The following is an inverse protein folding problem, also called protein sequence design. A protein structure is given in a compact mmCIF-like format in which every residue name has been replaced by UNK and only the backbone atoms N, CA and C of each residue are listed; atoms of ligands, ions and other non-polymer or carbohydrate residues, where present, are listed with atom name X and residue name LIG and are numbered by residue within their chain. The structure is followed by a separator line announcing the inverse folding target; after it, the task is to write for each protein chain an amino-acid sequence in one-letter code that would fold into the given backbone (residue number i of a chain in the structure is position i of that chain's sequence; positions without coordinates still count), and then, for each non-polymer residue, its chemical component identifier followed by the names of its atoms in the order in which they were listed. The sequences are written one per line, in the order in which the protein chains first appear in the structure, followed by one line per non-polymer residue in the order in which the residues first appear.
data_IF_781875667640
#
_entry.id   IF_781875667640
#
_cell.length_a   1.000
_cell.length_b   1.000
_cell.length_c   1.000
_cell.angle_alpha   90.00
_cell.angle_beta   90.00
_cell.angle_gamma   90.00
#
_symmetry.space_group_name_H-M   'P 1'
#
loop_
_entity.id
_entity.type
_entity.pdbx_description
1 polymer ?
#
# COMPACT_ATOMS: atom_id res chain seq x y z
N UNK A 1 -4.61 2.77 -9.62
CA UNK A 1 -3.14 2.99 -8.93
C UNK A 1 -2.00 4.19 -9.64
N UNK A 2 -2.73 4.97 -10.88
CA UNK A 2 -2.34 6.03 -10.76
C UNK A 2 -0.65 6.11 -11.25
N UNK A 3 -0.09 6.91 -10.36
CA UNK A 3 1.64 7.38 -10.20
C UNK A 3 2.24 6.25 -9.73
N UNK A 4 2.11 5.24 -8.89
CA UNK A 4 2.14 3.94 -8.53
C UNK A 4 1.57 2.42 -9.28
N UNK A 5 1.22 3.00 -10.60
CA UNK A 5 0.59 1.93 -10.96
C UNK A 5 1.88 1.04 -12.02
N UNK A 6 3.17 1.82 -12.33
CA UNK A 6 3.99 1.29 -12.84
C UNK A 6 4.69 0.62 -12.04
N UNK A 7 4.97 1.08 -11.21
CA UNK A 7 5.76 -0.12 -10.06
C UNK A 7 5.09 -0.94 -9.68
N UNK A 8 4.23 -0.94 -9.12
CA UNK A 8 3.10 -1.95 -9.20
C UNK A 8 3.22 -3.28 -10.16
N UNK A 9 3.34 -3.18 -11.41
CA UNK A 9 3.24 -3.86 -12.35
C UNK A 9 5.12 -4.45 -12.27
N UNK A 10 5.56 -3.63 -11.73
CA UNK A 10 7.35 -4.23 -11.59
C UNK A 10 6.85 -4.98 -10.07
N UNK A 11 6.60 -4.69 -9.42
CA UNK A 11 6.33 -5.43 -8.23
C UNK A 11 5.42 -6.86 -8.17
N UNK A 12 4.67 -6.87 -9.39
CA UNK A 12 3.99 -8.33 -9.54
C UNK A 12 4.97 -8.83 -10.77
N UNK A 13 5.92 -8.26 -11.59
CA UNK A 13 6.74 -9.29 -12.28
C UNK A 13 7.98 -10.04 -11.19
N UNK A 14 8.77 -8.78 -9.85
CA UNK A 14 9.67 -9.57 -9.33
C UNK A 14 8.79 -10.49 -8.27
N UNK A 15 7.78 -10.28 -8.04
CA UNK A 15 6.74 -11.53 -7.23
C UNK A 15 6.66 -12.62 -8.00
N UNK A 16 6.37 -12.56 -9.06
CA UNK A 16 5.62 -13.77 -10.07
C UNK A 16 7.49 -14.46 -10.64
N UNK A 17 8.44 -13.65 -10.89
CA UNK A 17 9.47 -14.31 -11.73
C UNK A 17 10.73 -13.95 -10.69
N UNK A 18 10.98 -13.72 -9.63
CA UNK A 18 12.09 -13.05 -8.86
C UNK A 18 13.33 -14.59 -9.81
N UNK A 19 13.14 -15.71 -9.16
CA UNK A 19 14.11 -16.80 -9.47
C UNK A 19 14.29 -16.68 -11.18
N UNK A 20 14.34 -16.53 -11.65
CA UNK A 20 14.64 -15.78 -13.07
C UNK A 20 15.18 -14.48 -13.95
N UNK A 21 15.07 -13.81 -13.17
CA UNK A 21 14.99 -12.10 -13.18
C UNK A 21 17.05 -11.75 -13.28
N UNK A 22 17.54 -12.92 -12.62
CA UNK A 22 19.00 -11.97 -12.21
C UNK A 22 19.59 -12.38 -13.91
N UNK A 23 20.02 -10.82 -14.15
CA UNK A 23 20.68 -10.91 -15.54
C UNK A 23 19.79 -10.39 -16.64
N UNK A 24 18.54 -9.79 -16.15
CA UNK A 24 17.47 -10.05 -17.19
C UNK A 24 17.82 -8.29 -17.20
N UNK A 25 16.87 -7.59 -18.30
CA UNK A 25 17.09 -6.10 -18.14
C UNK A 25 15.43 -6.06 -18.54
N UNK A 26 14.66 -4.98 -17.35
CA UNK A 26 13.37 -4.67 -17.71
C UNK A 26 13.09 -3.47 -18.09
N UNK A 27 12.61 -3.37 -19.31
CA UNK A 27 12.08 -2.23 -19.72
C UNK A 27 11.09 -1.58 -19.55
N UNK A 28 11.24 -0.02 -19.08
CA UNK A 28 9.76 0.48 -17.84
C UNK A 28 9.18 1.71 -18.93
N UNK A 29 7.94 1.93 -19.05
CA UNK A 29 7.33 2.90 -19.76
C UNK A 29 6.11 3.58 -18.54
N UNK A 30 6.51 5.20 -18.40
CA UNK A 30 5.92 5.95 -17.34
C UNK A 30 5.23 7.17 -18.51
N UNK A 31 4.03 6.96 -18.01
CA UNK A 31 2.86 8.18 -18.57
C UNK A 31 2.01 9.13 -17.44
N UNK A 32 2.15 10.39 -18.00
CA UNK A 32 1.05 10.60 -17.59
C UNK A 32 0.76 12.05 -18.06
N UNK A 33 -0.90 11.78 -18.31
CA UNK A 33 -1.75 13.26 -19.27
C UNK A 33 -1.49 14.02 -19.16
N UNK A 34 -0.81 14.85 -20.49
CA UNK A 34 -0.78 16.84 -20.06
C UNK A 34 0.15 16.75 -21.16
N UNK A 35 1.32 16.31 -21.87
CA UNK A 35 2.02 14.89 -21.66
C UNK A 35 2.90 15.08 -20.79
N UNK A 36 3.43 14.06 -19.85
CA UNK A 36 5.03 13.80 -19.93
C UNK A 36 5.31 12.26 -19.71
N UNK A 37 5.98 11.87 -20.51
CA UNK A 37 6.35 10.57 -20.74
C UNK A 37 7.74 10.16 -20.30
N UNK A 38 8.36 8.91 -20.26
CA UNK A 38 9.61 8.43 -19.86
C UNK A 38 10.11 7.02 -20.22
N UNK A 39 10.46 6.49 -21.12
CA UNK A 39 11.04 5.07 -21.29
C UNK A 39 12.25 5.25 -20.94
N UNK A 40 12.93 3.94 -19.84
CA UNK A 40 13.69 3.71 -19.09
C UNK A 40 13.83 2.41 -18.34
N UNK A 41 15.40 1.57 -18.39
CA UNK A 41 15.71 0.36 -17.80
C UNK A 41 16.37 -0.04 -17.25
N UNK A 42 16.22 -1.26 -16.01
CA UNK A 42 16.75 -1.49 -15.31
C UNK A 42 17.43 -2.60 -15.61
N UNK A 43 18.82 -3.36 -15.30
CA UNK A 43 19.31 -3.77 -15.43
C UNK A 43 19.61 -5.15 -14.15
N UNK A 44 18.54 -5.90 -13.70
CA UNK A 44 18.58 -6.45 -12.62
C UNK A 44 19.33 -7.41 -12.47
N UNK A 45 19.91 -7.48 -11.23
CA UNK A 45 21.27 -8.29 -10.58
C UNK A 45 21.07 -9.11 -9.52
N UNK A 46 21.66 -10.15 -9.22
CA UNK A 46 21.47 -10.96 -7.71
C UNK A 46 21.69 -10.11 -6.60
N UNK A 47 21.20 -9.90 -6.20
CA UNK A 47 21.42 -9.22 -4.44
C UNK A 47 21.94 -9.81 -3.41
N UNK A 48 22.60 -9.26 -2.28
CA UNK A 48 22.61 -10.01 -0.77
C UNK A 48 21.31 -9.71 -0.25
N UNK A 49 21.11 -10.57 0.71
CA UNK A 49 19.92 -10.44 1.78
C UNK A 49 20.57 -8.96 2.80
N UNK A 50 19.47 -8.60 3.16
CA UNK A 50 17.93 -8.56 2.75
C UNK A 50 17.65 -7.89 1.41
N UNK A 51 19.07 -7.18 -0.06
CA UNK A 51 17.88 -6.73 -0.87
C UNK A 51 18.66 -7.65 -1.96
N UNK A 52 17.99 -8.75 -1.82
CA UNK A 52 17.97 -9.88 -2.90
C UNK A 52 16.52 -10.19 -3.76
N UNK A 53 16.77 -10.21 -4.89
CA UNK A 53 15.40 -10.44 -5.22
C UNK A 53 14.11 -11.41 -4.73
N UNK A 54 15.01 -13.05 -4.45
CA UNK A 54 14.00 -13.36 -3.42
C UNK A 54 13.02 -12.89 -2.37
N UNK A 55 13.94 -12.24 -1.48
CA UNK A 55 13.49 -11.37 -0.27
C UNK A 55 12.70 -10.53 -0.47
N UNK A 56 12.68 -9.45 -1.82
CA UNK A 56 11.52 -8.53 -2.04
C UNK A 56 10.22 -9.44 -2.10
N UNK A 57 10.01 -10.62 -2.87
CA UNK A 57 9.02 -11.15 -3.68
C UNK A 57 8.48 -12.40 -2.32
N UNK A 58 9.66 -12.17 -1.52
CA UNK A 58 8.63 -12.76 -0.03
C UNK A 58 8.09 -11.78 0.84
N UNK A 59 8.94 -10.80 0.83
CA UNK A 59 8.37 -9.26 1.89
C UNK A 59 6.75 -8.80 1.29
N UNK A 60 6.97 -8.80 -0.39
CA UNK A 60 5.84 -8.21 -1.07
C UNK A 60 4.36 -8.91 -1.21
N UNK A 61 4.75 -10.43 -0.29
CA UNK A 61 3.49 -11.26 -0.29
C UNK A 61 1.83 -11.19 -0.85
N UNK A 62 2.43 -10.67 -2.15
CA UNK A 62 1.12 -10.09 -2.88
C UNK A 62 0.36 -11.07 -2.86
N UNK A 63 0.26 -12.60 -2.84
CA UNK A 63 -0.83 -13.10 -2.85
C UNK A 63 -1.67 -13.43 -1.37
N UNK A 64 -0.95 -13.53 -0.11
CA UNK A 64 -1.22 -13.15 1.47
C UNK A 64 -2.45 -12.10 0.96
N UNK A 65 -1.77 -10.55 0.51
CA UNK A 65 -2.30 -9.67 0.43
C UNK A 65 -3.47 -9.75 -0.20
N UNK A 66 -4.03 -9.87 -1.36
CA UNK A 66 -4.58 -9.70 -2.24
C UNK A 66 -6.01 -11.11 -1.90
N UNK A 67 -5.63 -12.03 -1.25
CA UNK A 67 -6.43 -13.24 -0.81
C UNK A 67 -7.27 -12.65 0.74
N UNK A 68 -6.49 -11.94 1.56
CA UNK A 68 -6.68 -10.85 2.40
C UNK A 68 -8.23 -9.61 2.21
N UNK A 69 -8.39 -9.67 1.40
CA UNK A 69 -9.24 -8.68 0.76
C UNK A 69 -10.54 -8.77 1.44
N UNK A 70 -11.32 -8.13 1.57
CA UNK A 70 -12.38 -7.96 1.61
C UNK A 70 -13.53 -7.66 0.78
N UNK A 71 -14.29 -8.30 0.41
CA UNK A 71 -15.43 -8.41 -0.91
C UNK A 71 -16.54 -7.68 -0.34
N UNK A 72 -16.65 -6.34 -1.49
CA UNK A 72 -17.95 -5.54 -0.84
C UNK A 72 -19.19 -5.40 -1.85
N UNK A 73 -20.29 -5.67 -1.78
CA UNK A 73 -21.53 -5.69 -3.16
C UNK A 73 -21.14 -4.42 -3.68
N UNK A 74 -21.56 -4.33 -5.01
CA UNK A 74 -21.70 -2.63 -5.82
C UNK A 74 -22.52 -2.02 -4.89
N UNK A 75 -23.74 -1.70 -4.49
CA UNK A 75 -24.29 -0.84 -3.87
C UNK A 75 -23.59 -0.04 -2.42
N UNK A 76 -22.71 -1.09 -1.63
CA UNK A 76 -22.23 -0.71 -0.84
C UNK A 76 -20.85 0.21 -1.39
N UNK A 77 -20.39 -0.07 -2.55
CA UNK A 77 -19.37 0.79 -3.13
C UNK A 77 -19.56 1.92 -3.42
N UNK A 78 -20.81 1.83 -4.29
CA UNK A 78 -21.22 3.23 -4.66
C UNK A 78 -21.43 4.34 -3.45
N UNK A 79 -22.04 3.72 -2.35
CA UNK A 79 -22.40 4.41 -1.40
C UNK A 79 -21.09 5.63 -0.92
N UNK A 80 -20.04 4.66 -0.45
CA UNK A 80 -19.06 4.91 -0.12
C UNK A 80 -18.33 5.59 -0.83
N UNK A 81 -18.53 5.69 -2.21
CA UNK A 81 -18.02 6.72 -3.37
C UNK A 81 -18.52 8.03 -3.22
N UNK A 82 -20.13 8.15 -3.09
CA UNK A 82 -21.20 9.10 -2.72
C UNK A 82 -20.19 9.77 -1.56
N UNK A 83 -20.10 8.75 -0.35
CA UNK A 83 -19.85 9.69 0.61
C UNK A 83 -18.17 10.09 0.85
N UNK A 84 -17.04 9.66 -0.17
CA UNK A 84 -15.82 10.04 -0.55
C UNK A 84 -15.92 11.67 -1.07
N UNK A 85 -17.20 11.84 -2.39
CA UNK A 85 -17.74 12.60 -2.79
C UNK A 85 -17.65 13.91 -1.42
N UNK A 86 -18.76 13.93 -0.89
CA UNK A 86 -19.07 15.01 0.12
C UNK A 86 -17.70 15.17 1.21
N UNK A 87 -16.75 14.02 1.16
CA UNK A 87 -15.71 14.00 2.35
C UNK A 87 -14.50 15.40 1.29
N UNK A 88 -14.34 15.35 -0.21
CA UNK A 88 -13.46 15.41 -0.84
C UNK A 88 -13.47 17.62 -0.61
N UNK A 89 -12.35 18.05 -0.24
CA UNK A 89 -12.53 19.58 0.00
C UNK A 89 -13.31 20.00 1.28
N UNK A 90 -14.15 19.01 2.09
CA UNK A 90 -14.74 19.23 3.31
C UNK A 90 -13.45 19.47 4.54
N UNK A 91 -14.37 19.88 5.58
CA UNK A 91 -13.85 21.01 7.22
C UNK A 91 -14.67 19.91 8.07
N UNK A 92 -13.97 19.68 9.27
CA UNK A 92 -15.12 19.81 10.57
C UNK A 92 -15.83 18.52 10.79
N UNK A 93 -15.05 17.17 10.58
CA UNK A 93 -15.50 16.13 10.37
C UNK A 93 -14.68 15.24 11.00
N UNK A 94 -15.48 14.27 12.14
CA UNK A 94 -14.96 12.79 12.00
C UNK A 94 -15.72 11.47 11.10
N UNK A 95 -14.19 10.67 10.85
CA UNK A 95 -14.49 9.54 10.29
C UNK A 95 -15.36 8.56 10.92
N UNK A 96 -15.85 7.34 10.49
CA UNK A 96 -16.40 6.02 10.87
C UNK A 96 -15.63 5.65 11.92
N UNK A 97 -16.12 5.19 12.97
CA UNK A 97 -14.88 4.19 13.64
C UNK A 97 -14.81 2.96 13.10
N UNK A 98 -15.49 2.12 12.34
CA UNK A 98 -15.21 0.89 12.02
C UNK A 98 -13.92 0.77 11.13
N UNK A 99 -12.97 0.15 11.88
CA UNK A 99 -11.23 0.14 11.82
C UNK A 99 -11.49 -1.76 11.72
N UNK A 100 -12.36 -2.46 12.03
CA UNK A 100 -12.48 -4.00 11.75
C UNK A 100 -12.01 -4.46 10.12
N UNK A 101 -12.07 -4.15 9.48
CA UNK A 101 -11.44 -4.59 8.05
C UNK A 101 -10.19 -4.25 7.85
N UNK A 102 -9.45 -3.13 8.72
CA UNK A 102 -8.05 -2.57 8.33
C UNK A 102 -7.14 -3.76 9.11
N UNK A 103 -5.83 -4.12 8.32
CA UNK A 103 -5.51 -4.97 8.72
C UNK A 103 -4.71 -4.55 10.27
N UNK A 104 -3.62 -4.63 10.97
CA UNK A 104 -2.97 -4.46 12.30
C UNK A 104 -2.02 -3.34 11.50
N UNK A 105 -1.27 -2.59 12.16
CA UNK A 105 -0.68 -1.74 11.98
C UNK A 105 -1.05 -0.70 10.49
N UNK A 106 -1.86 -0.67 10.69
CA UNK A 106 -2.71 0.82 9.12
C UNK A 106 -2.79 1.32 9.84
N UNK A 107 -2.70 3.05 9.34
CA UNK A 107 -2.82 4.02 9.25
C UNK A 107 -4.00 4.28 9.00
N UNK A 108 -4.86 5.37 9.33
CA UNK A 108 -6.60 6.01 9.20
C UNK A 108 -6.46 6.96 9.37
N UNK A 109 -7.39 7.91 8.70
CA UNK A 109 -7.87 9.29 8.87
C UNK A 109 -9.00 9.02 10.33
N UNK A 110 -8.81 9.69 11.31
CA UNK A 110 -8.91 9.96 12.19
C UNK A 110 -10.65 11.15 12.04
N UNK A 111 -10.39 12.07 11.73
CA UNK A 111 -10.67 13.43 11.90
C UNK A 111 -10.13 14.66 10.57
N UNK A 112 -11.06 15.36 10.62
CA UNK A 112 -10.47 16.75 9.65
C UNK A 112 -11.39 18.08 10.47
N UNK A 113 -10.06 18.70 10.87
CA UNK A 113 -11.00 20.02 11.76
C UNK A 113 -11.15 21.33 10.81
N UNK A 114 -11.43 21.99 11.43
CA UNK A 114 -12.11 23.44 11.36
C UNK A 114 -11.23 24.03 10.29
N UNK A 115 -9.77 23.90 10.40
CA UNK A 115 -8.46 24.15 9.82
C UNK A 115 -8.04 23.80 8.96
N UNK A 116 -9.06 22.45 8.35
CA UNK A 116 -8.27 21.19 7.43
C UNK A 116 -7.57 20.66 8.14
N UNK A 117 -6.76 20.67 8.81
CA UNK A 117 -5.74 19.77 9.67
C UNK A 117 -6.45 18.34 9.76
N UNK A 118 -5.55 17.49 9.41
CA UNK A 118 -5.66 15.92 9.32
C UNK A 118 -5.32 15.17 10.31
N UNK A 119 -6.26 14.46 11.00
CA UNK A 119 -5.56 13.48 12.25
C UNK A 119 -5.50 12.29 11.61
N UNK A 120 -4.27 11.16 12.14
CA UNK A 120 -4.46 10.02 11.91
C UNK A 120 -3.79 9.42 12.93
N UNK A 121 -4.37 7.97 13.06
CA UNK A 121 -4.00 6.74 14.23
C UNK A 121 -3.55 5.44 13.67
N UNK A 122 -2.63 5.05 14.27
CA UNK A 122 -2.19 3.35 13.38
C UNK A 122 -3.37 2.41 14.38
N UNK A 123 -3.81 1.54 13.65
CA UNK A 123 -5.01 0.12 13.91
C UNK A 123 -3.71 -0.45 14.83
N UNK A 124 -3.90 -0.57 16.52
CA UNK A 124 -3.19 -1.79 17.15
C UNK A 124 -3.46 -2.91 16.54
N UNK A 125 -2.34 -3.54 17.04
CA UNK A 125 -3.12 -5.21 17.25
C UNK A 125 -4.30 -5.45 18.13
N UNK A 126 -5.15 -6.48 17.89
CA UNK A 126 -6.26 -6.72 18.87
C UNK A 126 -5.61 -7.31 20.03
N UNK A 127 -5.90 -6.05 21.14
CA UNK A 127 -5.41 -7.32 22.33
C UNK A 127 -6.01 -8.20 22.80
N UNK A 128 -5.15 -9.79 22.71
CA UNK A 128 -5.76 -10.67 23.32
C UNK A 128 -4.39 -11.49 24.45
N UNK A 129 -4.74 -10.89 25.68
CA UNK A 129 -3.50 -11.37 26.83
C UNK A 129 -2.44 -10.68 27.24
N UNK A 130 -2.76 -9.15 27.36
CA UNK A 130 -1.77 -8.25 27.96
C UNK A 130 -0.62 -7.92 27.60
N UNK A 131 -0.05 -8.32 26.04
CA UNK A 131 1.00 -8.88 25.70
C UNK A 131 1.35 -8.02 24.56
N UNK A 132 1.83 -7.29 24.83
CA UNK A 132 2.29 -6.46 23.02
C UNK A 132 3.22 -7.24 22.60
N UNK A 133 2.70 -7.69 21.82
CA UNK A 133 3.53 -8.33 20.73
C UNK A 133 4.13 -7.12 19.52
N UNK A 134 5.14 -6.57 20.28
CA UNK A 134 6.01 -5.66 19.31
C UNK A 134 6.80 -6.12 18.41
N UNK A 135 6.22 -6.47 17.50
CA UNK A 135 7.05 -6.93 16.29
C UNK A 135 8.36 -5.51 16.26
N UNK A 136 9.29 -5.38 16.58
CA UNK A 136 10.46 -4.73 16.16
C UNK A 136 10.76 -5.14 15.18
N UNK A 137 10.15 -4.43 14.04
CA UNK A 137 11.10 -4.01 13.04
C UNK A 137 11.37 -3.23 12.55
N UNK A 138 12.72 -2.69 12.95
CA UNK A 138 13.10 -1.53 13.18
C UNK A 138 13.40 -0.83 11.36
N UNK A 139 12.90 0.23 11.28
CA UNK A 139 12.46 1.00 10.21
C UNK A 139 12.87 2.19 10.42
N UNK A 140 14.06 3.01 9.88
CA UNK A 140 14.93 4.47 10.08
C UNK A 140 14.84 4.52 11.44
N UNK A 141 16.17 4.45 11.82
CA UNK A 141 16.80 5.34 12.74
C UNK A 141 17.10 5.87 12.13
N UNK A 142 17.67 7.60 12.90
CA UNK A 142 18.70 8.48 12.67
C UNK A 142 20.26 7.92 12.58
#
# INVERSE_FOLDING_TARGET
MYTASLYAALASVIYNKHASLTGQRIVMFSYGSGLTSTMFSFKLNEGQHPFNLANIASVLDVTAKLESRHVTSPEKFIDTLKLMEHRYGAKDFETSKDISLLPPGTFYLTKVDSMYRRFYEKKTDGIVDGKIKCSNGIANGH
#
